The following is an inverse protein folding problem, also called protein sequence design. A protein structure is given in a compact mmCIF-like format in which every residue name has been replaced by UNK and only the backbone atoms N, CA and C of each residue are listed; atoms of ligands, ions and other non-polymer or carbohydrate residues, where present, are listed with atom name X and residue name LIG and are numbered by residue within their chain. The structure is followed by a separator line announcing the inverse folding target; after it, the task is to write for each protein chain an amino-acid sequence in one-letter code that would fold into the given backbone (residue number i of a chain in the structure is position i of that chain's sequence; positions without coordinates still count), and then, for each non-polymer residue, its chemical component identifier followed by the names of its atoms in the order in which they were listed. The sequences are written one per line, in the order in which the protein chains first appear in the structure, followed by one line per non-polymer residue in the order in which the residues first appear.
data_IF_973959400303
#
_entry.id   IF_973959400303
#
_cell.length_a   1.000
_cell.length_b   1.000
_cell.length_c   1.000
_cell.angle_alpha   90.00
_cell.angle_beta   90.00
_cell.angle_gamma   90.00
#
_symmetry.space_group_name_H-M   'P 1'
#
loop_
_entity.id
_entity.type
_entity.pdbx_description
1 polymer ?
#
# COMPACT_ATOMS: atom_id res chain seq x y z
N UNK A 1 -8.55 -10.61 -1.86
CA UNK A 1 -7.37 -10.36 -1.50
C UNK A 1 -6.68 -9.21 -0.89
N UNK A 2 -7.52 -8.25 -1.01
CA UNK A 2 -7.90 -7.29 0.41
C UNK A 2 -7.60 -7.82 1.67
N UNK A 3 -8.78 -8.30 2.18
CA UNK A 3 -9.32 -9.16 3.25
C UNK A 3 -8.00 -10.09 3.88
N UNK A 4 -8.09 -10.83 2.84
CA UNK A 4 -6.35 -11.95 3.28
C UNK A 4 -5.35 -11.25 3.89
N UNK A 5 -4.92 -10.28 2.87
CA UNK A 5 -3.71 -9.76 3.66
C UNK A 5 -3.55 -8.78 4.22
N UNK A 6 -4.80 -8.56 4.48
CA UNK A 6 -5.03 -7.47 6.22
C UNK A 6 -3.57 -7.76 7.13
N UNK A 7 -3.70 -8.90 7.74
CA UNK A 7 -3.03 -9.58 8.57
C UNK A 7 -1.28 -9.09 8.64
N UNK A 8 -0.54 -9.29 7.54
CA UNK A 8 0.68 -9.30 6.81
C UNK A 8 0.57 -7.44 6.90
N UNK A 9 -0.06 -6.77 6.17
CA UNK A 9 -0.23 -4.93 6.48
C UNK A 9 -0.07 -4.70 7.57
N UNK A 10 -0.66 -5.32 9.02
CA UNK A 10 -0.49 -4.96 10.29
C UNK A 10 0.39 -5.15 11.01
N UNK A 11 1.07 -6.45 10.84
CA UNK A 11 2.15 -6.95 11.35
C UNK A 11 3.43 -6.17 10.77
N UNK A 12 3.60 -5.46 9.71
CA UNK A 12 4.58 -5.26 9.40
C UNK A 12 4.38 -3.67 9.23
N UNK A 13 3.08 -3.01 9.32
CA UNK A 13 3.05 -1.36 9.68
C UNK A 13 2.97 -1.13 10.70
N UNK A 14 2.18 -1.67 11.46
CA UNK A 14 1.45 -1.44 12.95
C UNK A 14 0.08 -1.34 12.55
N UNK A 15 -0.94 -1.86 13.80
CA UNK A 15 -2.17 -1.60 13.50
C UNK A 15 -2.70 -0.05 13.49
N UNK A 16 -1.97 0.65 14.13
CA UNK A 16 -2.56 1.94 14.30
C UNK A 16 -2.42 2.79 12.81
N UNK A 17 -1.22 2.28 12.14
CA UNK A 17 -0.68 3.22 10.62
C UNK A 17 -1.34 2.36 9.71
N UNK A 18 -2.15 1.12 9.86
CA UNK A 18 -3.10 0.72 8.63
C UNK A 18 -4.39 1.26 8.55
N UNK A 19 -4.96 1.92 7.55
CA UNK A 19 -5.96 2.73 7.78
C UNK A 19 -7.09 1.98 6.07
N UNK A 20 -8.70 1.30 6.21
CA UNK A 20 -9.17 1.72 5.01
C UNK A 20 -9.43 2.74 4.87
N UNK A 21 -9.38 2.81 3.73
CA UNK A 21 -9.28 4.39 3.27
C UNK A 21 -11.12 4.29 2.25
N UNK A 22 -11.29 5.22 1.86
CA UNK A 22 -12.77 5.47 0.70
C UNK A 22 -12.65 5.44 -0.53
N UNK A 23 -12.95 4.68 -1.29
CA UNK A 23 -12.38 5.16 -2.68
C UNK A 23 -12.20 6.39 -3.39
N UNK A 24 -11.34 6.55 -4.14
CA UNK A 24 -10.87 7.44 -5.08
C UNK A 24 -11.34 7.86 -6.24
N UNK A 25 -11.12 8.76 -7.05
CA UNK A 25 -11.72 9.06 -8.46
C UNK A 25 -10.28 9.50 -9.39
N UNK A 26 -8.92 8.46 -8.77
CA UNK A 26 -7.81 8.50 -9.28
C UNK A 26 -7.81 7.28 -10.82
N UNK A 27 -7.32 8.13 -11.63
CA UNK A 27 -7.27 6.85 -12.87
C UNK A 27 -5.80 5.93 -12.91
N UNK A 28 -5.85 4.74 -12.09
CA UNK A 28 -4.92 3.94 -12.56
C UNK A 28 -4.90 3.08 -13.31
N UNK A 29 -3.48 2.31 -14.54
CA UNK A 29 -3.80 1.59 -15.03
C UNK A 29 -3.72 0.08 -14.68
N UNK A 30 -2.81 -0.15 -13.57
CA UNK A 30 -3.18 -0.81 -12.33
C UNK A 30 -4.39 -2.05 -12.73
N UNK A 31 -5.40 -1.37 -12.37
CA UNK A 31 -6.64 -1.95 -12.52
C UNK A 31 -7.08 -2.88 -14.18
N UNK A 32 -6.42 -2.83 -14.98
CA UNK A 32 -6.34 -3.65 -15.93
C UNK A 32 -5.98 -5.09 -15.35
N UNK A 33 -5.46 -5.36 -14.92
CA UNK A 33 -4.72 -6.61 -13.69
C UNK A 33 -5.87 -6.97 -13.11
N UNK A 34 -6.12 -6.16 -12.29
CA UNK A 34 -7.45 -6.45 -11.32
C UNK A 34 -8.47 -7.18 -11.77
N UNK A 35 -8.81 -6.72 -13.54
CA UNK A 35 -10.55 -7.70 -14.12
C UNK A 35 -9.94 -8.91 -14.50
N UNK A 36 -8.40 -9.28 -14.63
CA UNK A 36 -8.25 -10.46 -15.04
C UNK A 36 -8.11 -11.56 -13.81
N UNK A 37 -7.13 -11.04 -12.44
CA UNK A 37 -6.85 -12.28 -11.28
C UNK A 37 -6.95 -10.89 -10.28
N UNK A 38 -7.73 -11.84 -9.09
CA UNK A 38 -7.47 -11.02 -7.84
C UNK A 38 -6.64 -10.24 -7.49
N UNK A 39 -5.94 -8.97 -7.43
CA UNK A 39 -4.92 -8.10 -6.67
C UNK A 39 -5.60 -7.04 -6.03
N UNK A 40 -4.29 -6.58 -5.28
CA UNK A 40 -4.50 -5.42 -4.16
C UNK A 40 -3.91 -4.45 -4.29
N UNK A 41 -3.74 -3.05 -4.38
CA UNK A 41 -3.37 -2.17 -4.82
C UNK A 41 -3.38 -1.12 -3.07
N UNK A 42 -2.51 -0.72 -3.09
CA UNK A 42 -2.19 0.13 -1.52
C UNK A 42 -1.11 1.36 -1.84
N UNK A 43 -1.67 1.99 -1.25
CA UNK A 43 -0.72 3.14 -0.74
C UNK A 43 0.35 3.48 -0.02
N UNK A 44 1.32 4.02 -0.02
CA UNK A 44 2.07 3.89 0.76
C UNK A 44 2.12 5.81 1.87
N UNK A 45 1.95 6.13 3.21
CA UNK A 45 1.73 7.18 3.22
C UNK A 45 3.88 8.49 3.09
N UNK A 46 3.20 9.77 2.66
CA UNK A 46 4.40 9.87 1.98
C UNK A 46 4.77 11.65 2.81
N UNK A 47 3.64 11.98 3.18
CA UNK A 47 3.53 13.15 3.66
C UNK A 47 4.67 13.48 5.01
N UNK A 48 5.19 14.43 4.50
CA UNK A 48 6.60 15.61 5.45
C UNK A 48 5.84 15.95 6.93
N UNK A 49 6.16 15.43 8.06
CA UNK A 49 6.00 16.06 9.33
C UNK A 49 5.71 17.60 9.18
N UNK A 50 5.10 18.14 9.94
CA UNK A 50 4.88 19.50 9.80
C UNK A 50 4.59 20.10 8.66
N UNK A 51 4.40 19.07 7.60
CA UNK A 51 4.10 20.05 6.13
C UNK A 51 2.81 19.95 5.43
N UNK A 52 1.99 20.53 5.20
CA UNK A 52 0.90 20.57 4.40
C UNK A 52 0.72 19.38 2.93
N UNK A 53 0.23 18.43 2.89
CA UNK A 53 0.05 17.65 1.75
C UNK A 53 -0.53 18.21 0.44
N UNK A 54 0.52 18.29 -0.25
CA UNK A 54 0.60 18.81 -1.66
C UNK A 54 0.06 17.94 -2.48
N UNK A 55 -0.89 18.04 -3.45
CA UNK A 55 -1.46 16.64 -4.89
C UNK A 55 -0.35 16.43 -5.45
N UNK A 56 -0.64 14.91 -5.80
CA UNK A 56 0.29 14.62 -6.96
C UNK A 56 -0.01 15.45 -7.95
N UNK A 57 1.03 15.65 -8.99
CA UNK A 57 1.33 16.49 -10.25
C UNK A 57 0.90 17.83 -9.88
N UNK A 58 1.61 18.35 -8.85
CA UNK A 58 1.38 19.88 -8.63
C UNK A 58 3.15 20.46 -8.39
N UNK A 59 3.53 21.29 -8.98
CA UNK A 59 5.05 21.77 -8.30
C UNK A 59 5.88 21.71 -7.53
N UNK A 60 5.09 21.77 -6.12
CA UNK A 60 5.06 21.98 -4.67
C UNK A 60 5.17 20.67 -3.65
N UNK A 61 4.74 19.24 -4.88
CA UNK A 61 4.87 17.74 -4.74
C UNK A 61 6.35 17.49 -4.00
N UNK A 62 5.99 17.28 -2.42
CA UNK A 62 7.32 16.75 -1.85
C UNK A 62 6.73 15.65 -1.09
N UNK A 63 7.50 14.36 -0.74
CA UNK A 63 7.38 13.16 -0.37
C UNK A 63 8.64 13.28 0.93
N UNK A 64 8.39 12.72 2.17
CA UNK A 64 8.92 12.14 2.86
C UNK A 64 9.73 10.54 2.17
N UNK A 65 10.78 10.67 2.04
CA UNK A 65 11.52 9.23 1.95
C UNK A 65 12.26 8.27 2.65
N UNK A 66 11.46 8.51 4.21
CA UNK A 66 11.44 7.87 5.53
C UNK A 66 10.48 6.48 5.13
N UNK A 67 9.34 7.28 4.38
CA UNK A 67 8.34 5.78 4.20
C UNK A 67 8.84 4.78 3.04
N UNK A 68 9.91 4.98 2.19
CA UNK A 68 10.36 3.60 1.17
C UNK A 68 10.14 2.84 2.03
N UNK A 69 11.04 2.93 2.83
CA UNK A 69 11.89 1.40 3.93
C UNK A 69 10.23 0.81 4.34
N UNK A 70 9.60 1.20 4.57
CA UNK A 70 8.07 0.67 4.98
C UNK A 70 7.40 0.04 3.86
N UNK A 71 7.30 0.68 2.64
CA UNK A 71 6.83 0.49 1.30
C UNK A 71 7.57 -0.81 0.45
N UNK A 72 9.06 -1.05 1.19
CA UNK A 72 9.83 -2.15 0.41
C UNK A 72 9.76 -3.39 1.45
N UNK A 73 9.70 -3.16 2.75
CA UNK A 73 9.13 -4.28 4.01
C UNK A 73 7.95 -4.70 3.87
N UNK A 74 6.93 -3.75 3.47
CA UNK A 74 5.22 -4.50 3.29
C UNK A 74 5.14 -4.96 1.93
N UNK A 75 5.94 -4.84 0.51
CA UNK A 75 5.68 -5.49 -0.57
C UNK A 75 6.45 -6.77 -0.45
N UNK A 76 7.81 -7.00 0.17
CA UNK A 76 8.19 -8.12 0.41
C UNK A 76 7.48 -9.11 1.66
N UNK A 77 6.69 -9.10 2.21
CA UNK A 77 6.26 -9.55 3.49
C UNK A 77 4.78 -9.90 2.95
N UNK A 78 4.28 -8.54 2.25
CA UNK A 78 3.04 -9.73 1.57
C UNK A 78 3.02 -10.90 0.39
N UNK A 79 4.31 -10.58 -0.56
CA UNK A 79 4.91 -11.91 -1.23
C UNK A 79 5.28 -12.71 -0.55
N UNK A 80 5.82 -13.03 0.72
CA UNK A 80 6.11 -14.03 1.51
C UNK A 80 5.13 -14.78 2.05
N UNK A 81 4.28 -14.01 2.40
CA UNK A 81 3.15 -14.59 3.26
C UNK A 81 2.02 -14.56 2.36
N UNK A 82 1.63 -14.15 1.11
CA UNK A 82 1.16 -14.78 -0.06
C UNK A 82 1.42 -16.53 -0.72
N UNK A 83 2.51 -16.30 -0.65
CA UNK A 83 3.12 -17.22 -1.42
C UNK A 83 3.16 -18.68 0.03
N UNK A 84 3.64 -18.44 1.43
CA UNK A 84 3.28 -19.43 2.76
C UNK A 84 2.14 -20.00 3.22
N UNK A 85 1.01 -19.05 3.13
CA UNK A 85 -0.46 -19.18 2.57
C UNK A 85 -1.14 -20.97 1.75
N UNK A 86 -0.21 -20.46 0.07
CA UNK A 86 -0.88 -21.43 -0.61
C UNK A 86 0.37 -22.32 -0.41
N UNK A 87 1.01 -22.56 0.26
CA UNK A 87 2.27 -23.55 0.08
C UNK A 87 1.83 -24.44 1.47
N UNK A 88 0.65 -24.24 2.49
CA UNK A 88 0.26 -24.79 3.52
C UNK A 88 -1.50 -25.34 3.35
N UNK A 89 -1.51 -25.62 2.34
CA UNK A 89 -2.80 -26.61 1.54
C UNK A 89 -1.94 -27.56 0.27
#
# INVERSE_FOLDING_TARGET
LTAQMLPTLVETAGKENVKLINAITGAEDFSFFQNEIPGLYFFVGGKAPGREASGHHTPDFYIDESGLKLGVRTMSNLVIDYMDQTAGN
#
